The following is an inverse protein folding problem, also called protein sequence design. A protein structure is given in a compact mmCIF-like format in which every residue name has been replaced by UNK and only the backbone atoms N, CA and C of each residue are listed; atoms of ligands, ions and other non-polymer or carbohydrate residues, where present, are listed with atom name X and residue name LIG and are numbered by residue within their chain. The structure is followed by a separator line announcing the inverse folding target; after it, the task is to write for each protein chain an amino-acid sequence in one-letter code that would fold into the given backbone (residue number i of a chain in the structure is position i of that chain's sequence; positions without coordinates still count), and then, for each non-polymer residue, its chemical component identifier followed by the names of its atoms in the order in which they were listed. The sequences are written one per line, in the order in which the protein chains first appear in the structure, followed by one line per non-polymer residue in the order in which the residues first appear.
data_IF_642416243359
#
_entry.id   IF_642416243359
#
_cell.length_a   1.000
_cell.length_b   1.000
_cell.length_c   1.000
_cell.angle_alpha   90.00
_cell.angle_beta   90.00
_cell.angle_gamma   90.00
#
_symmetry.space_group_name_H-M   'P 1'
#
loop_
_entity.id
_entity.type
_entity.pdbx_description
1 polymer ?
#
# COMPACT_ATOMS: atom_id res chain seq x y z
N UNK A 1 -8.70 2.08 15.29
CA UNK A 1 -7.78 1.85 13.78
C UNK A 1 -7.14 3.25 14.29
N UNK A 2 -7.91 4.19 13.30
CA UNK A 2 -7.18 5.81 12.81
C UNK A 2 -6.51 6.33 14.33
N UNK A 3 -6.70 6.18 15.40
CA UNK A 3 -5.91 6.88 16.59
C UNK A 3 -4.38 6.18 16.40
N UNK A 4 -4.48 4.69 16.54
CA UNK A 4 -3.58 4.04 17.11
C UNK A 4 -2.30 4.17 15.80
N UNK A 5 -2.79 4.03 14.88
CA UNK A 5 -2.10 4.59 13.53
C UNK A 5 -1.59 6.48 13.72
N UNK A 6 -2.55 7.61 14.20
CA UNK A 6 -1.52 8.88 14.34
C UNK A 6 -0.66 8.27 15.49
N UNK A 7 -0.68 7.55 16.53
CA UNK A 7 0.23 7.49 17.86
C UNK A 7 1.63 6.71 17.21
N UNK A 8 1.41 5.72 16.33
CA UNK A 8 2.81 5.36 15.62
C UNK A 8 3.43 6.34 14.62
N UNK A 9 2.28 6.78 14.05
CA UNK A 9 3.35 7.81 13.05
C UNK A 9 3.70 8.46 13.75
N UNK A 10 3.29 9.08 15.14
CA UNK A 10 3.96 10.11 15.86
C UNK A 10 5.15 9.55 16.19
N UNK A 11 5.63 8.38 16.81
CA UNK A 11 6.64 8.05 16.92
C UNK A 11 7.66 7.93 15.96
N UNK A 12 7.35 7.78 14.61
CA UNK A 12 8.20 7.72 13.47
C UNK A 12 8.15 6.08 13.35
N UNK A 13 7.27 5.68 13.91
CA UNK A 13 7.72 3.80 13.62
C UNK A 13 6.70 3.81 12.64
N UNK A 14 7.26 4.14 11.39
CA UNK A 14 6.58 4.03 9.84
C UNK A 14 6.68 2.37 9.28
N UNK A 15 7.27 1.56 9.60
CA UNK A 15 7.56 0.38 8.94
C UNK A 15 6.17 -0.53 9.89
N UNK A 16 6.08 -0.20 10.80
CA UNK A 16 5.09 -1.21 11.94
C UNK A 16 4.07 -0.34 11.67
N UNK A 17 3.67 0.77 11.68
CA UNK A 17 2.48 1.38 11.90
C UNK A 17 1.31 0.46 10.90
N UNK A 18 1.21 0.22 9.59
CA UNK A 18 0.68 -0.72 8.98
C UNK A 18 -0.03 -1.91 9.79
N UNK A 19 1.19 -2.32 10.04
CA UNK A 19 1.11 -3.83 10.57
C UNK A 19 0.67 -3.84 12.06
N UNK A 20 0.69 -2.83 12.99
CA UNK A 20 -0.16 -2.95 14.55
C UNK A 20 -1.67 -2.38 14.10
N UNK A 21 -1.37 -1.42 13.32
CA UNK A 21 -3.13 -0.53 12.99
C UNK A 21 -3.56 -2.02 12.74
N UNK A 22 -3.46 -2.67 11.90
CA UNK A 22 -4.36 -4.06 10.56
C UNK A 22 -4.23 -5.04 12.03
N UNK A 23 -3.46 -5.35 12.89
CA UNK A 23 -4.07 -6.10 13.88
C UNK A 23 -4.83 -5.46 14.81
N UNK A 24 -4.71 -3.87 15.28
CA UNK A 24 -6.19 -3.84 15.94
C UNK A 24 -7.31 -3.74 15.05
N UNK A 25 -7.30 -3.74 14.24
CA UNK A 25 -8.26 -3.68 13.11
C UNK A 25 -9.08 -5.36 13.10
N UNK A 26 -8.17 -6.23 13.05
CA UNK A 26 -9.11 -8.07 12.75
C UNK A 26 -9.36 -7.99 14.47
N UNK A 27 -8.73 -7.43 15.82
CA UNK A 27 -8.85 -7.70 17.04
C UNK A 27 -10.49 -6.84 17.33
N UNK A 28 -10.29 -5.58 16.94
CA UNK A 28 -11.89 -4.76 16.62
C UNK A 28 -13.31 -5.75 16.40
N UNK A 29 -12.43 -6.45 14.92
CA UNK A 29 -13.46 -7.39 14.10
C UNK A 29 -13.74 -8.31 14.55
N UNK A 30 -12.76 -9.10 15.70
CA UNK A 30 -13.44 -10.51 16.60
C UNK A 30 -13.90 -9.79 17.73
N UNK A 31 -13.94 -8.65 18.52
CA UNK A 31 -15.10 -8.38 19.21
C UNK A 31 -15.96 -7.93 18.63
N UNK A 32 -16.20 -7.42 18.05
CA UNK A 32 -17.35 -6.61 17.22
C UNK A 32 -18.14 -8.14 17.20
N UNK A 33 -17.87 -8.83 16.21
CA UNK A 33 -18.65 -10.38 16.02
C UNK A 33 -18.52 -11.34 17.20
N UNK A 34 -17.95 -11.71 17.91
CA UNK A 34 -18.01 -11.98 19.53
C UNK A 34 -19.37 -11.56 20.19
N UNK A 35 -19.63 -10.07 20.17
CA UNK A 35 -20.74 -9.19 20.73
C UNK A 35 -21.85 -9.34 19.60
N UNK A 36 -22.06 -9.39 18.51
CA UNK A 36 -22.80 -9.80 17.21
C UNK A 36 -23.31 -10.71 17.50
N UNK A 37 -23.03 -12.06 17.56
CA UNK A 37 -22.67 -13.73 17.17
C UNK A 37 -23.46 -14.42 18.32
N UNK A 38 -23.89 -13.40 19.50
CA UNK A 38 -23.86 -13.92 20.72
C UNK A 38 -24.84 -15.56 20.92
N UNK A 39 -23.54 -16.45 21.12
CA UNK A 39 -24.28 -17.42 20.83
C UNK A 39 -24.78 -18.71 19.66
N UNK A 40 -24.19 -18.68 18.71
CA UNK A 40 -23.80 -19.56 18.03
C UNK A 40 -22.82 -20.55 17.31
N UNK A 41 -22.51 -21.29 18.43
CA UNK A 41 -21.78 -22.33 18.54
C UNK A 41 -22.35 -23.12 16.91
N UNK A 42 -21.25 -22.74 15.83
CA UNK A 42 -21.78 -23.67 14.82
C UNK A 42 -20.44 -23.16 13.92
N UNK A 43 -19.53 -22.18 13.54
CA UNK A 43 -18.71 -22.07 13.03
C UNK A 43 -17.97 -23.56 12.64
N UNK A 44 -18.20 -24.55 12.88
CA UNK A 44 -17.48 -25.95 12.87
C UNK A 44 -16.32 -25.64 11.77
N UNK A 45 -15.14 -26.19 12.04
CA UNK A 45 -14.35 -25.93 11.25
C UNK A 45 -14.44 -26.99 10.39
N UNK A 46 -14.45 -26.67 8.83
CA UNK A 46 -14.60 -27.47 7.85
C UNK A 46 -13.23 -27.47 7.87
N UNK A 47 -12.30 -27.64 8.08
CA UNK A 47 -11.08 -27.61 7.82
C UNK A 47 -10.14 -27.90 8.89
N UNK A 48 -9.98 -29.65 8.99
CA UNK A 48 -8.70 -29.87 10.14
C UNK A 48 -7.82 -29.56 9.34
N UNK A 49 -7.08 -28.01 9.81
CA UNK A 49 -5.73 -27.48 9.65
C UNK A 49 -4.71 -28.51 10.17
N UNK A 50 -3.86 -29.04 9.50
CA UNK A 50 -2.74 -29.81 9.66
C UNK A 50 -1.53 -29.08 11.03
N UNK A 51 -1.76 -27.22 10.61
CA UNK A 51 -0.95 -26.22 11.38
C UNK A 51 -2.02 -25.45 12.73
N UNK A 52 -1.17 -25.90 13.48
CA UNK A 52 -1.42 -25.28 14.81
C UNK A 52 -1.80 -24.02 14.80
N UNK A 53 -3.16 -23.12 15.55
CA UNK A 53 -2.98 -21.69 15.40
C UNK A 53 -1.62 -20.40 15.46
N UNK A 54 -0.88 -21.29 16.66
CA UNK A 54 0.53 -20.57 17.26
C UNK A 54 1.53 -20.64 15.78
N UNK A 55 1.27 -22.12 14.80
CA UNK A 55 2.33 -22.13 13.97
C UNK A 55 1.69 -21.04 11.94
N UNK A 56 0.33 -20.71 12.47
CA UNK A 56 -0.48 -20.16 11.21
C UNK A 56 -0.02 -18.51 11.44
N UNK A 57 0.67 -18.01 12.70
CA UNK A 57 0.24 -16.84 13.12
C UNK A 57 2.12 -16.47 13.45
N UNK A 58 3.03 -17.17 13.52
CA UNK A 58 4.54 -17.49 13.79
C UNK A 58 5.27 -16.09 12.51
N UNK A 59 4.82 -16.50 11.41
CA UNK A 59 5.58 -15.15 10.53
C UNK A 59 4.95 -13.98 11.18
N UNK A 60 3.32 -13.55 10.83
CA UNK A 60 3.60 -12.24 11.61
C UNK A 60 4.17 -11.79 12.92
N UNK A 61 3.74 -12.40 13.76
CA UNK A 61 5.14 -12.58 15.17
C UNK A 61 6.09 -12.25 15.04
N UNK A 62 7.53 -12.59 14.08
CA UNK A 62 8.40 -13.01 13.53
C UNK A 62 8.55 -11.79 12.82
N UNK A 63 7.66 -10.71 11.86
CA UNK A 63 7.51 -9.71 11.37
C UNK A 63 7.33 -8.18 12.65
N UNK A 64 6.50 -8.85 13.45
CA UNK A 64 6.48 -7.51 14.59
C UNK A 64 8.16 -7.53 15.59
N UNK A 65 8.42 -8.29 15.98
CA UNK A 65 9.73 -9.03 16.68
C UNK A 65 10.59 -8.28 15.88
N UNK A 66 10.79 -8.61 14.80
CA UNK A 66 12.44 -8.07 13.84
C UNK A 66 11.93 -6.61 13.94
N UNK A 67 11.09 -5.93 13.13
CA UNK A 67 10.73 -4.62 13.66
C UNK A 67 11.32 -3.87 14.64
N UNK A 68 10.73 -4.43 15.71
CA UNK A 68 10.63 -3.79 16.87
C UNK A 68 12.24 -4.00 17.52
N UNK A 69 13.04 -4.98 17.21
CA UNK A 69 14.49 -4.93 17.39
C UNK A 69 15.03 -4.37 16.62
N UNK A 70 14.91 -4.29 14.77
CA UNK A 70 15.67 -3.40 14.21
C UNK A 70 15.11 -1.63 14.38
N UNK A 71 14.27 -1.44 14.71
CA UNK A 71 13.76 -0.47 15.35
C UNK A 71 14.57 0.42 16.76
N UNK A 72 14.69 -0.69 17.61
CA UNK A 72 15.79 -0.26 19.11
C UNK A 72 17.45 -0.13 18.39
N UNK A 73 17.92 -1.27 17.54
CA UNK A 73 19.32 -1.74 17.33
C UNK A 73 20.01 -0.53 16.13
N UNK A 74 18.80 -0.23 15.58
CA UNK A 74 18.90 0.90 14.46
C UNK A 74 20.07 0.35 13.54
N UNK A 75 20.44 -0.74 12.94
CA UNK A 75 21.62 -1.31 11.82
C UNK A 75 21.74 -0.34 11.10
N UNK A 76 23.27 -0.55 11.11
CA UNK A 76 23.56 0.78 10.13
C UNK A 76 23.74 0.54 8.54
N UNK A 77 23.67 -0.53 7.99
CA UNK A 77 23.68 -0.65 6.63
C UNK A 77 22.89 0.29 5.97
N UNK A 78 23.47 1.68 5.36
CA UNK A 78 23.27 2.20 4.70
C UNK A 78 24.18 2.22 3.00
N UNK A 79 23.18 2.44 2.25
CA UNK A 79 23.70 2.61 1.08
C UNK A 79 23.09 3.96 0.61
N UNK A 80 24.14 4.81 -0.11
CA UNK A 80 23.59 5.90 -0.53
C UNK A 80 24.35 6.11 -2.18
N UNK A 81 22.87 6.52 -3.24
CA UNK A 81 23.00 6.25 -4.59
C UNK A 81 23.37 8.12 -4.72
N UNK A 82 24.42 8.97 -5.60
CA UNK A 82 24.48 9.84 -6.20
C UNK A 82 24.00 10.16 -7.52
N UNK A 83 23.15 11.26 -7.93
CA UNK A 83 23.10 11.64 -8.88
C UNK A 83 23.68 12.60 -9.62
N UNK A 84 23.88 12.54 -10.71
CA UNK A 84 24.70 13.44 -11.87
C UNK A 84 23.84 14.63 -11.89
N UNK A 85 22.75 14.80 -11.85
CA UNK A 85 22.17 15.69 -12.40
C UNK A 85 21.65 15.54 -13.85
N UNK A 86 20.53 16.29 -14.41
CA UNK A 86 20.69 16.60 -15.37
C UNK A 86 19.14 17.70 -16.19
N UNK A 87 19.56 17.75 -17.46
CA UNK A 87 18.46 19.14 -18.00
C UNK A 87 16.80 17.98 -18.36
N UNK A 88 15.66 18.79 -18.20
CA UNK A 88 14.41 18.26 -18.11
C UNK A 88 14.35 18.64 -19.84
N UNK A 89 13.46 17.95 -20.68
CA UNK A 89 13.19 18.24 -21.80
C UNK A 89 12.30 19.87 -22.07
N UNK A 90 11.66 20.23 -20.73
CA UNK A 90 11.59 21.50 -20.55
C UNK A 90 12.88 22.34 -20.47
N UNK A 91 14.22 22.31 -20.62
CA UNK A 91 14.83 23.13 -20.49
C UNK A 91 15.60 23.96 -18.68
N UNK A 92 14.95 23.02 -17.79
CA UNK A 92 14.91 22.87 -16.72
C UNK A 92 15.92 21.96 -15.90
N UNK A 93 17.26 22.83 -15.18
CA UNK A 93 18.32 21.89 -14.75
C UNK A 93 17.86 21.54 -13.55
N UNK A 94 17.87 20.30 -13.61
CA UNK A 94 18.30 19.55 -12.23
C UNK A 94 19.60 19.69 -11.47
N UNK A 95 19.95 19.83 -10.15
CA UNK A 95 21.01 19.71 -10.10
C UNK A 95 21.78 18.58 -9.19
N UNK A 96 22.84 17.90 -9.16
CA UNK A 96 23.72 16.97 -8.89
C UNK A 96 23.30 16.85 -7.37
N UNK A 97 22.97 15.86 -6.76
CA UNK A 97 22.78 15.56 -5.68
C UNK A 97 23.81 14.14 -5.45
N UNK A 98 24.66 14.49 -4.12
CA UNK A 98 25.99 13.31 -3.57
C UNK A 98 25.03 12.03 -2.69
N UNK A 99 24.01 12.94 -1.80
CA UNK A 99 22.96 11.43 -1.18
C UNK A 99 21.35 11.96 -1.97
N UNK A 100 21.05 11.73 -2.93
CA UNK A 100 20.25 11.38 -3.79
C UNK A 100 19.34 10.48 -3.34
N UNK A 101 19.29 9.17 -2.47
CA UNK A 101 18.63 8.22 -2.22
C UNK A 101 19.76 7.73 -0.95
N UNK A 102 19.43 7.53 -0.14
CA UNK A 102 20.09 6.83 1.24
C UNK A 102 18.83 5.39 1.36
N UNK A 103 19.95 4.29 1.44
CA UNK A 103 18.77 2.90 1.43
C UNK A 103 19.42 2.21 2.92
N UNK A 104 18.60 2.42 3.56
CA UNK A 104 18.93 1.35 4.86
C UNK A 104 18.31 0.03 4.44
N UNK A 105 19.22 -1.26 4.10
CA UNK A 105 18.83 -2.32 3.62
C UNK A 105 17.92 -3.00 4.72
N UNK A 106 18.22 -2.98 6.40
CA UNK A 106 17.65 -3.39 6.94
C UNK A 106 16.48 -3.02 7.74
N UNK A 107 16.35 -1.74 8.05
CA UNK A 107 14.55 -1.04 8.21
C UNK A 107 13.70 -1.24 7.38
N UNK A 108 14.17 -1.61 5.79
CA UNK A 108 13.15 -1.60 4.69
C UNK A 108 11.91 -2.92 5.18
N UNK A 109 10.91 -2.45 5.34
CA UNK A 109 10.03 -3.78 5.08
C UNK A 109 10.09 -4.73 4.43
N UNK A 110 10.25 -4.73 3.35
CA UNK A 110 11.03 -5.94 2.62
C UNK A 110 11.71 -6.83 3.28
N UNK A 111 12.83 -6.15 3.69
CA UNK A 111 13.90 -7.32 4.34
C UNK A 111 13.55 -7.73 5.77
N UNK A 112 12.49 -7.10 6.24
CA UNK A 112 12.29 -7.75 7.77
C UNK A 112 11.04 -9.13 7.31
N UNK A 113 10.15 -8.51 6.22
CA UNK A 113 9.43 -9.56 5.85
C UNK A 113 10.05 -10.91 5.40
N UNK A 114 10.74 -10.36 4.15
CA UNK A 114 11.73 -11.85 3.62
C UNK A 114 12.21 -12.52 4.83
N UNK A 115 13.38 -11.60 6.17
CA UNK A 115 13.79 -12.62 7.10
C UNK A 115 12.68 -13.29 8.03
N UNK A 116 11.29 -12.79 8.38
CA UNK A 116 10.65 -13.47 8.69
C UNK A 116 10.03 -14.74 8.22
N UNK A 117 10.05 -14.90 6.63
CA UNK A 117 9.68 -15.62 5.68
C UNK A 117 10.65 -16.92 6.07
N UNK A 118 11.52 -16.57 5.63
CA UNK A 118 12.77 -17.65 5.83
C UNK A 118 12.92 -18.40 7.17
N UNK A 119 12.98 -17.58 7.88
CA UNK A 119 12.97 -18.03 9.38
C UNK A 119 11.71 -19.19 9.74
N UNK A 120 10.54 -18.63 9.52
CA UNK A 120 8.90 -19.27 9.44
C UNK A 120 9.34 -20.45 8.57
N UNK A 121 10.39 -20.63 7.00
CA UNK A 121 10.35 -21.55 6.37
C UNK A 121 11.21 -22.44 7.14
N UNK A 122 12.09 -22.18 7.53
CA UNK A 122 13.23 -23.00 8.41
C UNK A 122 12.12 -23.67 9.58
N UNK A 123 11.70 -22.87 10.28
CA UNK A 123 10.94 -23.66 11.28
C UNK A 123 10.16 -24.95 11.06
N UNK A 124 9.02 -24.05 10.10
CA UNK A 124 8.05 -25.05 9.37
C UNK A 124 8.42 -26.50 8.64
N UNK A 125 9.92 -26.85 7.86
CA UNK A 125 10.99 -27.42 7.34
C UNK A 125 11.38 -28.63 8.73
N UNK A 126 11.47 -28.09 9.86
CA UNK A 126 11.93 -28.76 11.09
C UNK A 126 10.66 -29.81 11.40
N UNK A 127 9.19 -28.92 11.04
CA UNK A 127 8.51 -29.41 11.91
C UNK A 127 7.89 -30.43 11.17
N UNK A 128 8.67 -30.82 10.29
CA UNK A 128 8.15 -31.46 8.88
C UNK A 128 6.67 -31.07 7.92
N UNK A 129 6.09 -30.01 8.70
CA UNK A 129 5.25 -29.34 7.87
C UNK A 129 5.00 -29.14 6.38
N UNK A 130 6.33 -28.51 6.03
CA UNK A 130 6.51 -28.48 4.99
C UNK A 130 7.82 -28.99 3.88
N UNK A 131 7.30 -29.26 2.59
CA UNK A 131 8.67 -30.35 2.13
C UNK A 131 9.41 -29.29 1.41
N UNK A 132 10.54 -29.98 0.69
CA UNK A 132 11.41 -29.83 0.05
C UNK A 132 11.03 -29.23 -1.54
N UNK A 133 9.86 -30.09 -2.07
CA UNK A 133 8.78 -29.63 -2.93
C UNK A 133 8.08 -28.32 -3.27
N UNK A 134 7.03 -28.70 -1.94
CA UNK A 134 6.57 -27.47 -1.99
C UNK A 134 7.40 -25.95 -1.28
N UNK A 135 8.40 -25.98 -1.13
CA UNK A 135 9.46 -24.62 -0.97
C UNK A 135 9.99 -23.98 -2.36
N UNK A 136 9.87 -25.46 -3.35
CA UNK A 136 10.40 -24.74 -4.64
C UNK A 136 9.43 -24.56 -5.72
N UNK A 137 8.01 -24.77 -5.41
CA UNK A 137 7.29 -24.18 -5.88
C UNK A 137 6.54 -22.82 -5.29
N UNK A 138 6.73 -22.65 -4.00
CA UNK A 138 6.66 -21.11 -3.41
C UNK A 138 7.40 -20.33 -3.76
N UNK A 139 8.73 -20.75 -3.98
CA UNK A 139 9.94 -19.62 -4.46
C UNK A 139 9.81 -20.03 -5.59
N UNK A 140 9.44 -20.21 -6.94
CA UNK A 140 9.21 -19.71 -8.31
C UNK A 140 7.93 -19.03 -8.35
N UNK A 141 7.01 -19.63 -7.87
CA UNK A 141 5.78 -18.31 -8.33
C UNK A 141 6.12 -16.87 -7.44
N UNK A 142 6.64 -16.76 -6.42
CA UNK A 142 7.33 -15.57 -6.06
C UNK A 142 8.62 -14.66 -6.62
N UNK A 143 9.28 -15.77 -7.22
CA UNK A 143 10.03 -14.80 -8.23
C UNK A 143 9.98 -14.55 -9.54
N UNK A 144 8.21 -15.61 -10.14
CA UNK A 144 7.44 -15.11 -11.61
C UNK A 144 6.95 -13.46 -11.31
N UNK A 145 6.40 -13.92 -9.88
CA UNK A 145 5.35 -12.64 -9.35
C UNK A 145 6.43 -11.32 -9.54
N UNK A 146 7.33 -11.18 -8.60
CA UNK A 146 8.26 -10.50 -8.40
C UNK A 146 8.69 -9.66 -9.34
N UNK A 147 9.37 -10.92 -10.51
CA UNK A 147 9.46 -10.10 -11.90
C UNK A 147 8.99 -9.57 -12.54
N UNK A 148 7.61 -9.86 -12.62
CA UNK A 148 6.23 -9.12 -13.33
C UNK A 148 6.21 -7.86 -12.55
N UNK A 149 5.95 -7.53 -11.20
CA UNK A 149 5.72 -6.61 -10.66
C UNK A 149 7.18 -5.49 -10.51
N UNK A 150 8.11 -6.23 -10.94
CA UNK A 150 9.38 -4.93 -11.06
C UNK A 150 9.38 -4.54 -12.59
N UNK A 151 8.90 -5.16 -13.66
CA UNK A 151 8.84 -4.86 -14.81
C UNK A 151 7.29 -4.02 -15.04
N UNK A 152 6.69 -4.50 -14.61
CA UNK A 152 5.68 -3.15 -14.05
C UNK A 152 5.69 -1.73 -13.65
N UNK A 153 6.14 -2.05 -12.69
CA UNK A 153 7.11 -0.59 -11.75
C UNK A 153 8.01 0.08 -12.91
N UNK A 154 9.04 -0.55 -13.53
CA UNK A 154 9.91 0.19 -14.02
C UNK A 154 9.32 0.84 -14.74
N UNK A 155 8.13 0.44 -15.96
CA UNK A 155 7.92 1.21 -17.05
C UNK A 155 6.79 2.08 -16.64
N UNK A 156 6.23 1.67 -15.51
CA UNK A 156 5.24 3.26 -15.09
C UNK A 156 5.90 4.29 -14.61
N UNK A 157 7.13 3.76 -13.78
CA UNK A 157 8.20 4.91 -13.51
C UNK A 157 9.00 5.72 -14.69
N UNK A 158 8.95 4.67 -15.43
CA UNK A 158 9.90 5.43 -16.92
C UNK A 158 8.63 6.25 -17.49
N UNK A 159 7.34 5.94 -17.68
CA UNK A 159 5.81 6.71 -18.06
C UNK A 159 6.07 7.92 -17.17
N UNK A 160 5.97 7.87 -16.00
CA UNK A 160 5.57 8.85 -15.25
C UNK A 160 6.88 10.01 -15.70
N UNK A 161 8.15 9.83 -15.73
CA UNK A 161 8.85 10.17 -15.66
C UNK A 161 9.05 11.15 -16.91
N UNK A 162 8.82 10.11 -17.73
CA UNK A 162 8.75 11.22 -19.48
C UNK A 162 7.60 12.14 -19.53
N UNK A 163 6.67 11.25 -18.95
CA UNK A 163 5.28 13.16 -18.88
C UNK A 163 5.51 14.00 -18.19
N UNK A 164 6.38 13.51 -17.31
CA UNK A 164 7.03 14.77 -16.27
C UNK A 164 8.13 15.57 -17.50
N UNK A 165 8.85 15.06 -17.83
CA UNK A 165 9.98 16.11 -18.56
C UNK A 165 9.31 16.70 -19.57
N UNK A 166 8.31 15.68 -19.86
CA UNK A 166 7.94 16.66 -21.32
C UNK A 166 6.54 17.42 -21.14
N UNK A 167 6.38 17.88 -19.85
CA UNK A 167 5.40 18.69 -19.26
C UNK A 167 4.09 18.49 -19.81
N UNK A 168 3.82 16.86 -20.01
CA UNK A 168 2.16 16.79 -20.23
C UNK A 168 1.37 16.34 -18.86
N UNK A 169 2.01 16.19 -17.79
CA UNK A 169 1.68 16.54 -16.47
C UNK A 169 1.16 17.74 -16.05
N UNK A 170 2.10 18.52 -15.92
CA UNK A 170 1.54 20.46 -15.89
C UNK A 170 0.21 20.78 -16.94
N UNK A 171 0.63 20.06 -18.04
CA UNK A 171 -0.70 20.77 -19.42
C UNK A 171 -2.23 19.97 -18.41
N UNK A 172 -2.17 18.49 -17.93
CA UNK A 172 -3.03 17.87 -17.32
C UNK A 172 -3.35 18.60 -16.19
N UNK A 173 -2.48 18.72 -15.35
CA UNK A 173 -3.14 19.93 -14.63
C UNK A 173 -3.30 20.90 -14.25
N UNK A 174 -3.18 21.51 -15.25
CA UNK A 174 -3.73 23.45 -15.41
C UNK A 174 -5.34 22.98 -15.85
N UNK A 175 -5.18 21.99 -17.04
CA UNK A 175 -6.50 21.44 -18.00
C UNK A 175 -7.77 21.26 -16.43
N UNK A 176 -7.27 20.28 -15.70
CA UNK A 176 -7.69 19.94 -14.67
C UNK A 176 -8.55 21.23 -13.48
N UNK A 177 -7.52 21.58 -13.07
CA UNK A 177 -7.29 22.99 -12.36
C UNK A 177 -8.28 24.19 -12.51
N UNK A 178 -7.81 24.46 -14.32
CA UNK A 178 -9.29 25.35 -14.52
C UNK A 178 -10.84 24.45 -14.70
N UNK A 179 -10.93 23.83 -14.99
CA UNK A 179 -11.94 23.35 -15.23
C UNK A 179 -12.55 23.11 -13.27
N UNK A 180 -11.85 22.94 -12.48
CA UNK A 180 -11.81 22.50 -10.98
C UNK A 180 -11.83 23.66 -9.80
N UNK A 181 -11.05 24.84 -10.63
CA UNK A 181 -10.46 26.17 -9.31
C UNK A 181 -10.18 25.69 -8.20
N UNK A 182 -10.43 26.14 -6.99
CA UNK A 182 -10.23 25.51 -5.52
C UNK A 182 -11.33 24.91 -5.04
N UNK A 183 -11.62 24.03 -6.11
CA UNK A 183 -12.40 22.78 -5.72
C UNK A 183 -11.43 21.45 -6.13
N UNK A 184 -10.44 21.65 -6.46
CA UNK A 184 -9.55 20.82 -6.97
C UNK A 184 -8.98 19.57 -6.07
N UNK A 185 -9.08 19.95 -4.74
CA UNK A 185 -8.96 19.06 -3.37
C UNK A 185 -9.79 18.12 -3.31
N UNK A 186 -10.97 18.80 -3.93
CA UNK A 186 -11.92 16.89 -3.91
C UNK A 186 -12.05 16.02 -4.52
N UNK A 187 -11.19 16.26 -5.47
CA UNK A 187 -10.70 15.42 -7.04
C UNK A 187 -9.70 14.42 -6.78
N UNK A 188 -8.62 15.16 -6.12
CA UNK A 188 -6.93 14.25 -5.77
C UNK A 188 -7.63 13.11 -4.67
N UNK A 189 -8.57 12.94 -4.26
CA UNK A 189 -8.78 11.18 -3.49
C UNK A 189 -9.77 10.63 -4.46
N UNK A 190 -10.15 11.23 -5.32
CA UNK A 190 -11.12 10.25 -6.36
C UNK A 190 -10.04 9.88 -7.49
N UNK A 191 -9.54 10.54 -7.93
CA UNK A 191 -8.30 9.95 -8.80
C UNK A 191 -7.28 9.38 -8.12
N UNK A 192 -6.98 9.45 -7.03
CA UNK A 192 -6.45 8.07 -6.19
C UNK A 192 -7.07 6.83 -6.25
N UNK A 193 -8.55 7.03 -5.77
CA UNK A 193 -9.00 5.58 -5.93
C UNK A 193 -9.38 4.98 -7.20
N UNK A 194 -9.71 6.20 -8.45
CA UNK A 194 -9.83 5.48 -9.73
C UNK A 194 -8.56 4.55 -10.03
N UNK A 195 -7.15 5.36 -9.93
CA UNK A 195 -5.89 4.97 -10.11
C UNK A 195 -5.81 3.49 -9.27
N UNK A 196 -6.23 3.52 -8.68
CA UNK A 196 -5.62 1.97 -7.74
C UNK A 196 -7.03 1.10 -8.36
N UNK A 197 -8.02 1.37 -8.10
CA UNK A 197 -8.84 0.29 -9.02
C UNK A 197 -8.79 -0.17 -9.97
N UNK A 198 -8.18 0.62 -11.22
CA UNK A 198 -7.60 0.22 -12.39
C UNK A 198 -6.74 -0.87 -12.18
N UNK A 199 -5.69 0.06 -12.22
CA UNK A 199 -3.98 -1.38 -11.63
C UNK A 199 -4.14 -2.06 -10.30
N UNK A 200 -5.26 -2.15 -9.61
CA UNK A 200 -5.40 -2.83 -8.48
C UNK A 200 -4.12 -2.70 -7.40
N UNK A 201 -3.36 -1.34 -7.48
CA UNK A 201 -2.00 -1.79 -6.95
C UNK A 201 -1.91 0.57 -6.14
N UNK A 202 -2.48 0.60 -4.94
CA UNK A 202 -2.13 1.99 -4.38
C UNK A 202 -0.44 2.45 -4.41
N UNK A 203 0.34 1.60 -4.59
CA UNK A 203 1.86 1.91 -4.88
C UNK A 203 1.56 2.58 -6.45
N UNK A 204 1.29 2.02 -7.56
CA UNK A 204 1.15 2.32 -8.93
C UNK A 204 -0.06 3.72 -9.26
N UNK A 205 -0.97 3.17 -8.56
CA UNK A 205 -1.97 4.82 -8.26
C UNK A 205 -1.01 5.72 -8.22
N UNK A 206 0.13 5.79 -7.26
CA UNK A 206 1.12 6.77 -6.72
C UNK A 206 1.73 7.10 -7.47
N UNK A 207 2.44 6.34 -8.19
CA UNK A 207 3.58 6.75 -9.37
C UNK A 207 2.76 7.06 -10.18
N UNK A 208 2.01 7.03 -11.31
CA UNK A 208 1.12 7.39 -11.73
C UNK A 208 0.38 8.89 -11.97
N UNK A 209 -0.11 9.00 -10.50
CA UNK A 209 -0.75 10.59 -10.19
C UNK A 209 -0.13 11.42 -9.45
N UNK A 210 0.90 10.99 -8.57
CA UNK A 210 1.53 11.33 -7.70
C UNK A 210 2.11 13.04 -7.82
N UNK A 211 2.86 12.88 -9.10
CA UNK A 211 3.41 14.43 -9.96
C UNK A 211 2.05 14.95 -10.67
N UNK A 212 1.09 14.64 -10.91
CA UNK A 212 -0.33 15.31 -11.50
C UNK A 212 -0.68 16.09 -10.28
N UNK A 213 -0.69 15.51 -8.82
CA UNK A 213 -1.17 15.90 -7.69
C UNK A 213 -0.32 17.09 -7.25
N UNK A 214 0.60 16.88 -7.31
CA UNK A 214 2.34 17.89 -7.32
C UNK A 214 1.97 19.02 -8.00
N UNK A 215 1.95 18.76 -9.49
CA UNK A 215 2.06 19.82 -9.88
C UNK A 215 0.78 20.61 -9.63
N UNK A 216 -0.89 20.15 -9.87
CA UNK A 216 -1.99 20.53 -9.79
C UNK A 216 -2.07 21.67 -8.47
N UNK A 217 -1.55 20.78 -7.18
CA UNK A 217 -1.37 21.98 -6.28
C UNK A 217 -0.29 22.80 -5.93
N UNK A 218 0.36 22.61 -6.68
CA UNK A 218 1.99 23.59 -6.99
C UNK A 218 1.02 25.23 -7.86
N UNK A 219 0.16 24.79 -8.91
CA UNK A 219 -0.32 25.64 -9.64
C UNK A 219 -1.48 26.84 -9.16
N UNK A 220 -2.17 25.78 -8.03
CA UNK A 220 -3.32 26.55 -7.15
C UNK A 220 -2.92 27.37 -5.81
N UNK A 221 -1.14 26.95 -5.75
CA UNK A 221 -0.51 27.65 -4.46
C UNK A 221 -0.79 26.74 -2.84
N UNK A 222 -0.89 25.86 -3.01
CA UNK A 222 -1.34 24.62 -2.38
C UNK A 222 -0.53 23.68 -1.81
N UNK A 223 -0.76 23.29 -0.27
CA UNK A 223 0.24 21.95 0.00
C UNK A 223 0.69 21.04 -0.86
N UNK A 224 1.69 20.41 -1.51
CA UNK A 224 1.50 19.09 -2.11
C UNK A 224 1.77 18.33 -1.64
N UNK A 225 2.09 17.72 -0.18
CA UNK A 225 2.25 16.91 0.68
C UNK A 225 0.71 16.58 1.29
N UNK A 226 -0.04 17.39 1.41
CA UNK A 226 -1.76 17.38 1.91
C UNK A 226 -2.19 16.89 0.85
N UNK A 227 -1.93 17.28 -0.93
CA UNK A 227 -2.67 16.45 -1.81
C UNK A 227 -2.36 15.34 -2.17
N UNK A 228 -0.84 14.92 -2.16
CA UNK A 228 -0.41 13.95 -2.44
C UNK A 228 -0.90 12.57 -1.31
N UNK A 229 -1.33 12.88 -0.14
CA UNK A 229 -1.44 11.97 0.88
C UNK A 229 -3.03 12.18 0.26
N UNK A 230 -3.77 13.06 0.25
CA UNK A 230 -5.25 12.92 -0.04
C UNK A 230 -5.56 11.28 -1.18
N UNK A 231 -4.29 11.84 -2.10
CA UNK A 231 -3.88 11.01 -3.33
C UNK A 231 -3.93 9.55 -2.79
N UNK A 232 -3.20 9.42 -2.06
CA UNK A 232 -2.57 7.76 -1.33
C UNK A 232 -3.89 7.39 -0.56
N UNK A 233 -4.43 8.38 0.22
CA UNK A 233 -5.52 7.97 1.17
C UNK A 233 -6.79 7.20 -0.06
N UNK A 234 -7.06 7.71 -1.22
CA UNK A 234 -7.81 7.72 -1.94
C UNK A 234 -7.52 6.09 -2.93
N UNK A 235 -6.18 6.38 -3.34
CA UNK A 235 -6.08 4.99 -4.03
C UNK A 235 -5.92 3.97 -2.93
N UNK A 236 -5.48 3.88 -1.19
CA UNK A 236 -5.49 3.10 -0.38
C UNK A 236 -7.13 2.07 -0.24
N UNK A 237 -8.34 3.19 -0.72
CA UNK A 237 -9.98 2.72 -0.50
C UNK A 237 -9.94 2.27 -2.10
N UNK A 238 -9.49 2.91 -3.09
CA UNK A 238 -9.70 2.27 -4.61
C UNK A 238 -9.27 0.41 -4.54
N UNK A 239 -7.79 0.41 -3.53
CA UNK A 239 -7.41 -0.81 -4.03
C UNK A 239 -8.42 -2.14 -3.20
N UNK A 240 -8.91 -1.92 -2.53
CA UNK A 240 -9.48 -2.53 -1.73
C UNK A 240 -10.91 -3.20 -2.57
N UNK A 241 -11.46 -2.08 -3.49
CA UNK A 241 -12.21 -3.19 -4.71
C UNK A 241 -11.78 -2.97 -6.01
N UNK A 242 -10.70 -3.20 -6.26
CA UNK A 242 -9.32 -3.43 -6.96
C UNK A 242 -10.07 -5.02 -7.78
N UNK A 243 -9.95 -4.82 -9.04
CA UNK A 243 -10.56 -6.36 -9.72
C UNK A 243 -9.47 -7.68 -8.54
N UNK A 244 -8.47 -7.53 -8.60
CA UNK A 244 -7.62 -8.47 -8.05
C UNK A 244 -7.88 -8.90 -6.59
N UNK A 245 -8.13 -7.58 -5.86
CA UNK A 245 -8.26 -7.82 -4.62
C UNK A 245 -9.84 -8.58 -4.06
N UNK A 246 -10.85 -8.05 -5.50
CA UNK A 246 -12.23 -8.61 -5.11
C UNK A 246 -12.27 -10.16 -5.38
N UNK A 247 -11.30 -11.11 -6.64
CA UNK A 247 -10.94 -12.15 -6.68
C UNK A 247 -10.35 -13.02 -5.99
N UNK A 248 -9.50 -12.21 -4.87
CA UNK A 248 -8.74 -13.22 -3.56
C UNK A 248 -10.07 -12.81 -2.86
N UNK A 249 -10.94 -12.29 -2.19
CA UNK A 249 -12.08 -11.94 -1.14
C UNK A 249 -12.38 -13.26 -1.64
N UNK A 250 -13.32 -12.80 -3.20
CA UNK A 250 -13.95 -14.01 -3.82
C UNK A 250 -13.58 -15.71 -3.23
N UNK A 251 -12.24 -15.92 -3.43
CA UNK A 251 -11.73 -16.78 -3.80
C UNK A 251 -11.57 -17.56 -2.03
N UNK A 252 -11.39 -16.46 -1.43
CA UNK A 252 -11.34 -16.58 0.34
C UNK A 252 -12.65 -16.94 0.69
N UNK A 253 -13.58 -16.44 0.06
CA UNK A 253 -15.07 -16.74 0.79
C UNK A 253 -15.47 -17.75 0.22
N UNK A 254 -15.00 -18.54 -0.51
CA UNK A 254 -15.55 -19.90 -1.18
C UNK A 254 -16.71 -18.97 -2.11
N UNK A 255 -16.41 -18.44 -3.14
CA UNK A 255 -17.66 -17.46 -3.50
C UNK A 255 -17.56 -16.80 -5.02
N UNK A 256 -16.45 -17.68 -5.29
CA UNK A 256 -16.03 -17.37 -7.15
C UNK A 256 -17.07 -17.01 -7.98
N UNK A 257 -16.76 -16.10 -8.73
CA UNK A 257 -17.53 -15.91 -9.79
C UNK A 257 -19.03 -15.09 -9.43
N UNK A 258 -18.92 -15.14 -8.07
CA UNK A 258 -19.96 -13.92 -7.61
C UNK A 258 -19.44 -12.75 -7.29
N UNK A 259 -18.33 -12.02 -8.01
CA UNK A 259 -17.51 -11.06 -7.31
C UNK A 259 -18.73 -9.34 -7.63
N UNK A 260 -19.53 -9.69 -8.17
CA UNK A 260 -20.92 -8.91 -8.79
C UNK A 260 -21.49 -8.69 -7.17
N UNK A 261 -21.45 -9.64 -6.33
CA UNK A 261 -22.26 -9.52 -4.97
C UNK A 261 -21.18 -8.35 -3.96
N UNK A 262 -20.27 -8.84 -4.22
CA UNK A 262 -19.20 -7.97 -3.40
C UNK A 262 -19.11 -6.51 -3.69
N UNK A 263 -19.09 -6.06 -5.33
CA UNK A 263 -19.11 -5.01 -5.36
C UNK A 263 -20.30 -4.28 -5.51
N UNK A 264 -21.84 -4.82 -5.37
CA UNK A 264 -22.96 -4.27 -5.10
C UNK A 264 -22.95 -3.85 -3.42
N UNK A 265 -22.53 -4.33 -2.94
CA UNK A 265 -22.17 -3.83 -1.23
C UNK A 265 -21.23 -3.18 -0.81
N UNK A 266 -20.12 -3.22 -1.55
CA UNK A 266 -19.12 -2.45 -1.26
C UNK A 266 -18.48 -1.08 -2.28
N UNK A 267 -19.38 -0.60 -2.96
CA UNK A 267 -19.38 0.31 -3.95
C UNK A 267 -19.96 1.68 -3.18
N UNK A 268 -21.03 1.96 -2.48
CA UNK A 268 -21.82 2.66 -2.21
C UNK A 268 -20.77 2.89 -0.56
N UNK A 269 -20.71 2.44 0.06
CA UNK A 269 -19.46 2.80 1.14
C UNK A 269 -18.05 3.34 0.72
N UNK A 270 -17.72 2.75 -0.44
CA UNK A 270 -16.38 3.52 -0.76
C UNK A 270 -16.76 4.63 -1.38
N UNK A 271 -17.82 4.92 -2.28
CA UNK A 271 -18.22 6.08 -2.87
C UNK A 271 -18.18 7.60 -1.76
N UNK A 272 -19.07 7.08 -0.55
CA UNK A 272 -19.06 8.15 0.71
C UNK A 272 -17.85 7.69 0.81
N UNK A 273 -17.24 7.15 1.47
CA UNK A 273 -15.74 7.23 1.95
C UNK A 273 -14.93 8.62 0.95
N UNK A 274 -14.66 7.93 -0.32
CA UNK A 274 -13.91 8.88 -1.15
C UNK A 274 -14.42 10.62 -1.10
N UNK A 275 -15.65 10.34 -0.85
CA UNK A 275 -16.21 11.76 -1.20
C UNK A 275 -16.10 12.81 0.04
N UNK A 276 -16.17 11.60 1.38
CA UNK A 276 -15.79 12.15 2.48
C UNK A 276 -14.36 12.69 2.87
N UNK A 277 -13.57 12.06 2.38
CA UNK A 277 -12.33 12.42 2.16
C UNK A 277 -12.06 13.86 1.11
N UNK A 278 -12.67 13.64 0.29
CA UNK A 278 -12.40 14.76 -0.57
C UNK A 278 -13.07 15.70 0.32
N UNK A 279 -13.97 16.40 0.56
CA UNK A 279 -14.60 17.29 2.00
C UNK A 279 -13.48 17.66 3.02
N UNK A 280 -13.01 16.82 3.74
CA UNK A 280 -11.71 16.05 4.29
C UNK A 280 -10.65 17.13 3.82
N UNK A 281 -10.13 16.70 2.97
CA UNK A 281 -8.70 17.47 2.45
C UNK A 281 -9.17 18.88 1.94
N UNK A 282 -10.18 19.15 1.50
CA UNK A 282 -10.98 20.44 0.99
C UNK A 282 -10.79 21.50 2.02
N UNK A 283 -11.31 20.91 3.67
CA UNK A 283 -11.24 21.50 4.74
C UNK A 283 -9.82 21.98 5.41
N UNK A 284 -8.90 21.06 5.49
CA UNK A 284 -7.58 20.82 5.42
C UNK A 284 -6.62 21.53 4.59
N UNK A 285 -6.61 21.94 3.40
CA UNK A 285 -5.63 22.20 2.78
C UNK A 285 -6.14 23.91 2.55
N UNK A 286 -7.33 24.49 3.17
CA UNK A 286 -7.36 25.93 3.04
C UNK A 286 -6.86 26.36 4.48
#
# INVERSE_FOLDING_TARGET
MGIVLYILARMEMFSVTGLLTGLTGLVACFVVNRIKSGKEDGAHSLYKSEINLFQSVLPYVLIVLLSIAFYIIKPGLEFAFSFDGYTTGLGEAVAPEEKYVTFNLLKYPFSIIMMSSLFSMVIFFRKGVFSKAKAKVILSNTAQKCISTTITIVFLLNMAVIMMDSGMINTIAEALVSLTGDLYPLAAPVIGLLGAFITGSNTNSNVIFGYLQEAAASSIGMSAAIMCAAQSIGASIGCSIGPTTVSLGATAAQIQGKESMIYRKTLVPILITATLLGIMNFLIIR
#
